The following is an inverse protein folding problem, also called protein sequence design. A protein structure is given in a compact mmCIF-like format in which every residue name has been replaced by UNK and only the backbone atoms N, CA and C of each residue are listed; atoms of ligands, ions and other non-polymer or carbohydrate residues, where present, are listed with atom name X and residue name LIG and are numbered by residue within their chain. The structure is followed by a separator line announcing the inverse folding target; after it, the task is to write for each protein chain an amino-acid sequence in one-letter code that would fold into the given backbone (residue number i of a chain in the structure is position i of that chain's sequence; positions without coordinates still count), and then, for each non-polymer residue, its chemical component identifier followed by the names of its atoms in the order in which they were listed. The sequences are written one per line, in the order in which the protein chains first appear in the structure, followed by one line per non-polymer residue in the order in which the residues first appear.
data_IF_169732047785
#
_entry.id   IF_169732047785
#
_cell.length_a   1.000
_cell.length_b   1.000
_cell.length_c   1.000
_cell.angle_alpha   90.00
_cell.angle_beta   90.00
_cell.angle_gamma   90.00
#
_symmetry.space_group_name_H-M   'P 1'
#
loop_
_entity.id
_entity.type
_entity.pdbx_description
1 polymer ?
#
# COMPACT_ATOMS: atom_id res chain seq x y z
N UNK A 1 -6.84 6.14 25.45
CA UNK A 1 -5.52 6.95 24.58
C UNK A 1 -5.23 5.92 22.87
N UNK A 2 -5.60 7.22 22.42
CA UNK A 2 -4.82 6.60 20.90
C UNK A 2 -3.73 6.19 20.63
N UNK A 3 -3.58 5.42 20.06
CA UNK A 3 -1.99 5.11 19.48
C UNK A 3 -1.62 6.29 18.89
N UNK A 4 -0.13 5.89 19.24
CA UNK A 4 0.53 6.78 18.46
C UNK A 4 1.04 6.82 17.04
N UNK A 5 1.38 7.84 16.14
CA UNK A 5 1.31 7.35 14.90
C UNK A 5 3.03 6.78 14.33
N UNK A 6 2.69 6.26 13.35
CA UNK A 6 4.21 5.29 12.65
C UNK A 6 4.46 5.83 11.28
N UNK A 7 4.37 7.32 11.02
CA UNK A 7 5.33 7.74 9.91
C UNK A 7 6.37 6.88 9.64
N UNK A 8 6.38 6.84 8.27
CA UNK A 8 7.56 6.30 7.64
C UNK A 8 7.79 6.95 6.31
N UNK A 9 9.30 7.11 5.75
CA UNK A 9 9.39 7.84 4.57
C UNK A 9 9.20 7.26 3.39
N UNK A 10 9.27 7.58 2.16
CA UNK A 10 9.68 6.56 0.98
C UNK A 10 10.53 6.64 0.62
N UNK A 11 10.84 5.07 0.54
CA UNK A 11 12.23 4.37 0.52
C UNK A 11 12.20 3.79 -1.09
N UNK A 12 13.34 3.77 -1.81
CA UNK A 12 13.33 3.32 -3.13
C UNK A 12 13.76 1.75 -3.08
N UNK A 13 13.08 1.10 -3.71
CA UNK A 13 13.10 -0.96 -3.37
C UNK A 13 13.89 -0.50 -4.92
N UNK A 14 15.30 -1.38 -4.48
CA UNK A 14 16.36 -1.32 -5.54
C UNK A 14 16.71 -2.73 -5.91
N UNK A 15 16.75 -3.26 -4.89
CA UNK A 15 16.96 -4.83 -4.77
C UNK A 15 16.21 -6.17 -6.00
N UNK A 16 16.73 -6.66 -6.46
CA UNK A 16 16.17 -7.62 -7.44
C UNK A 16 14.82 -8.31 -6.88
N UNK A 17 15.37 -8.83 -5.71
CA UNK A 17 14.97 -9.68 -4.71
C UNK A 17 13.49 -9.45 -4.14
N UNK A 18 13.64 -8.28 -4.04
CA UNK A 18 12.53 -7.27 -3.15
C UNK A 18 11.43 -6.84 -4.23
N UNK A 19 11.68 -6.93 -5.53
CA UNK A 19 11.00 -6.54 -6.50
C UNK A 19 10.09 -7.90 -6.98
N UNK A 20 11.01 -8.94 -7.04
CA UNK A 20 10.63 -10.32 -7.10
C UNK A 20 9.51 -10.60 -6.07
N UNK A 21 9.80 -10.75 -4.88
CA UNK A 21 9.25 -10.86 -3.97
C UNK A 21 7.85 -9.80 -3.75
N UNK A 22 7.50 -9.01 -4.32
CA UNK A 22 7.07 -7.68 -4.26
C UNK A 22 5.89 -8.22 -5.62
N UNK A 23 6.04 -8.74 -6.64
CA UNK A 23 5.53 -9.14 -7.80
C UNK A 23 4.82 -10.66 -7.47
N UNK A 24 5.28 -11.18 -6.39
CA UNK A 24 4.86 -13.08 -6.30
C UNK A 24 3.55 -12.65 -5.39
N UNK A 25 3.61 -11.75 -4.80
CA UNK A 25 2.07 -11.34 -4.13
C UNK A 25 0.70 -11.72 -5.03
N UNK A 26 0.23 -13.09 -4.63
CA UNK A 26 -1.25 -12.85 -5.42
C UNK A 26 -2.09 -11.45 -5.72
N UNK A 27 -2.76 -11.84 -6.91
CA UNK A 27 -3.76 -11.04 -7.38
C UNK A 27 -3.41 -9.81 -7.22
N UNK A 28 -1.90 -9.62 -7.92
CA UNK A 28 -1.49 -7.99 -8.23
C UNK A 28 -1.62 -8.07 -9.86
N UNK A 29 -1.57 -8.90 -10.04
CA UNK A 29 -2.17 -8.98 -11.50
C UNK A 29 -2.51 -7.77 -12.50
N UNK A 30 -3.63 -7.12 -12.12
CA UNK A 30 -4.28 -6.39 -12.61
C UNK A 30 -3.29 -4.61 -12.67
N UNK A 31 -2.85 -5.08 -11.40
CA UNK A 31 -1.37 -3.56 -11.36
C UNK A 31 -0.72 -3.61 -12.02
N UNK A 32 -0.02 -4.77 -13.06
CA UNK A 32 0.29 -4.48 -14.28
C UNK A 32 -0.07 -4.30 -15.76
N UNK A 33 -1.39 -4.23 -15.46
CA UNK A 33 -2.37 -3.57 -16.99
C UNK A 33 -2.41 -2.82 -16.79
N UNK A 34 -2.13 -1.63 -15.38
CA UNK A 34 -2.49 0.27 -15.81
C UNK A 34 -2.03 0.37 -16.93
N UNK A 35 -2.38 1.75 -17.62
CA UNK A 35 -1.76 2.55 -18.26
C UNK A 35 -1.13 3.78 -17.47
N UNK A 36 -1.45 4.22 -16.58
CA UNK A 36 -1.51 5.52 -15.53
C UNK A 36 0.47 5.24 -15.36
N UNK A 37 0.58 6.43 -15.04
CA UNK A 37 2.53 6.61 -14.62
C UNK A 37 2.61 5.85 -13.23
N UNK A 38 1.67 6.18 -12.51
CA UNK A 38 2.13 6.06 -10.87
C UNK A 38 0.70 5.04 -10.80
N UNK A 39 1.00 3.94 -10.25
CA UNK A 39 0.04 2.81 -8.91
C UNK A 39 0.72 2.76 -7.47
N UNK A 40 -0.50 3.51 -6.64
CA UNK A 40 -0.35 3.44 -5.61
C UNK A 40 -1.15 2.49 -4.93
N UNK A 41 -0.49 1.16 -4.41
CA UNK A 41 -0.81 0.22 -3.49
C UNK A 41 -0.54 0.30 -2.07
N UNK A 42 -1.83 0.27 -1.09
CA UNK A 42 -1.73 -0.07 -0.24
C UNK A 42 -2.19 -1.51 0.63
N UNK A 43 -1.55 -1.92 1.86
CA UNK A 43 -1.93 -3.48 2.80
C UNK A 43 -2.57 -2.32 3.59
N UNK A 44 -3.57 -2.96 4.02
CA UNK A 44 -4.31 -2.00 5.27
C UNK A 44 -4.74 -3.50 5.85
N UNK A 45 -5.29 -3.12 7.27
CA UNK A 45 -6.27 -3.89 8.18
C UNK A 45 -7.36 -3.31 8.89
N UNK A 46 -8.45 -3.79 8.69
CA UNK A 46 -9.48 -2.88 9.38
C UNK A 46 -9.47 -3.17 11.11
N UNK A 47 -8.84 -3.93 11.97
CA UNK A 47 -8.51 -3.58 13.06
C UNK A 47 -7.21 -2.50 13.56
N UNK A 48 -6.32 -2.28 12.77
CA UNK A 48 -5.44 -1.80 12.94
C UNK A 48 -5.57 -0.24 12.83
N UNK A 49 -5.27 0.48 14.03
CA UNK A 49 -5.46 2.02 14.00
C UNK A 49 -4.63 2.75 13.08
N UNK A 50 -3.20 2.37 13.13
CA UNK A 50 -2.60 2.60 12.34
C UNK A 50 -3.25 3.14 10.70
N UNK A 51 -3.44 2.06 10.29
CA UNK A 51 -4.47 1.98 9.26
C UNK A 51 -5.55 3.15 9.28
N UNK A 52 -6.11 3.26 10.35
CA UNK A 52 -7.27 4.45 10.26
C UNK A 52 -6.72 5.77 10.16
N UNK A 53 -5.69 5.92 10.77
CA UNK A 53 -5.09 7.57 10.76
C UNK A 53 -4.63 7.17 8.91
N UNK A 54 -4.34 6.37 8.58
CA UNK A 54 -4.11 5.98 6.90
C UNK A 54 -4.81 6.62 6.12
N UNK A 55 -6.09 5.65 6.22
CA UNK A 55 -7.49 5.56 5.64
C UNK A 55 -7.84 7.36 5.22
N UNK A 56 -7.51 8.17 6.16
CA UNK A 56 -7.93 9.56 6.06
C UNK A 56 -7.47 10.24 5.03
N UNK A 57 -5.93 9.76 5.02
CA UNK A 57 -4.89 10.19 4.38
C UNK A 57 -5.33 9.79 2.90
N UNK A 58 -5.90 8.56 2.82
CA UNK A 58 -5.77 8.05 1.26
C UNK A 58 -6.83 8.48 0.78
N UNK A 59 -7.32 8.82 1.17
CA UNK A 59 -8.93 9.49 1.16
C UNK A 59 -8.82 10.92 0.35
N UNK A 60 -7.86 11.67 1.19
CA UNK A 60 -7.22 13.00 0.22
C UNK A 60 -6.59 12.91 -0.49
N UNK A 61 -5.37 11.74 -0.60
CA UNK A 61 -4.86 11.24 -2.10
C UNK A 61 -5.97 11.01 -3.04
N UNK A 62 -6.39 10.28 -2.71
CA UNK A 62 -7.52 9.51 -3.88
C UNK A 62 -8.49 10.12 -4.40
N UNK A 63 -9.05 11.01 -3.81
CA UNK A 63 -9.82 12.65 -4.37
C UNK A 63 -8.99 13.18 -4.94
N UNK A 64 -7.89 13.77 -4.62
CA UNK A 64 -7.02 14.45 -5.91
C UNK A 64 -6.07 14.14 -6.53
N UNK A 65 -5.46 12.83 -6.43
CA UNK A 65 -4.76 12.29 -7.49
C UNK A 65 -5.66 11.34 -8.62
N UNK A 66 -6.62 10.95 -8.16
CA UNK A 66 -7.59 9.74 -8.77
C UNK A 66 -7.34 9.65 -10.58
N UNK A 67 -7.27 10.57 -11.14
CA UNK A 67 -7.23 10.93 -12.35
C UNK A 67 -6.40 10.68 -13.38
N UNK A 68 -4.57 10.63 -12.41
CA UNK A 68 -3.26 10.31 -12.59
C UNK A 68 -2.51 9.26 -12.33
N UNK A 69 -3.27 8.43 -10.67
CA UNK A 69 -3.14 7.98 -10.31
C UNK A 69 -3.71 6.58 -9.79
N UNK A 70 -3.38 5.26 -10.45
CA UNK A 70 -4.39 4.44 -9.74
C UNK A 70 -4.13 4.17 -8.19
N UNK A 71 -5.03 4.19 -7.65
CA UNK A 71 -5.02 3.26 -6.34
C UNK A 71 -5.49 2.14 -6.09
N UNK A 72 -5.01 1.50 -5.51
CA UNK A 72 -5.51 -0.17 -4.77
C UNK A 72 -5.45 -0.43 -3.53
N UNK A 73 -6.33 -1.25 -3.32
CA UNK A 73 -5.99 -1.33 -1.30
C UNK A 73 -6.27 -3.21 -1.46
N UNK A 74 -5.25 -3.55 -0.68
CA UNK A 74 -5.28 -5.13 -0.24
C UNK A 74 -5.96 -4.92 1.44
N UNK A 75 -6.40 -5.29 1.44
CA UNK A 75 -7.15 -5.51 2.90
C UNK A 75 -6.61 -6.88 3.65
N UNK A 76 -5.79 -6.64 4.66
CA UNK A 76 -5.07 -7.90 5.16
C UNK A 76 -6.01 -8.11 6.50
N UNK A 77 -5.70 -9.48 6.50
CA UNK A 77 -6.46 -10.34 7.96
C UNK A 77 -7.58 -9.30 8.34
N UNK A 78 -8.35 -9.69 7.73
CA UNK A 78 -10.09 -9.62 7.90
C UNK A 78 -10.76 -10.27 7.26
N UNK A 79 -12.30 -10.35 7.84
CA UNK A 79 -13.08 -11.16 6.43
C UNK A 79 -13.69 -9.52 5.48
N UNK A 80 -13.85 -10.14 4.37
CA UNK A 80 -14.50 -9.27 3.34
C UNK A 80 -15.77 -8.41 3.37
N UNK A 81 -16.12 -9.04 4.44
CA UNK A 81 -17.29 -7.93 4.68
C UNK A 81 -16.79 -6.38 5.90
N UNK A 82 -16.02 -6.92 6.65
CA UNK A 82 -15.05 -5.90 7.54
C UNK A 82 -14.43 -4.72 6.75
N UNK A 83 -13.60 -5.54 5.54
CA UNK A 83 -12.90 -5.10 4.85
C UNK A 83 -13.61 -3.76 4.32
N UNK A 84 -15.21 -4.61 3.10
CA UNK A 84 -15.35 -3.72 3.00
C UNK A 84 -16.52 -2.32 3.63
N UNK A 85 -16.86 -2.81 4.49
CA UNK A 85 -16.88 -1.52 5.19
C UNK A 85 -16.06 -0.52 5.88
N UNK A 86 -15.11 -0.64 6.44
CA UNK A 86 -13.60 0.05 6.33
C UNK A 86 -13.66 0.79 5.53
N UNK A 87 -13.59 0.29 4.20
CA UNK A 87 -13.30 0.98 2.77
C UNK A 87 -14.76 2.18 2.67
N UNK A 88 -16.04 2.13 2.72
CA UNK A 88 -17.06 2.75 2.91
C UNK A 88 -17.14 3.51 3.69
N UNK A 89 -16.27 3.62 5.04
CA UNK A 89 -16.82 4.05 6.45
C UNK A 89 -15.49 5.62 6.28
N UNK A 90 -14.12 4.88 5.42
CA UNK A 90 -13.11 6.19 5.05
C UNK A 90 -13.71 6.90 3.59
N UNK A 91 -14.80 6.62 2.75
CA UNK A 91 -14.72 6.68 1.63
C UNK A 91 -13.72 6.53 0.64
N UNK A 92 -13.29 5.21 0.77
CA UNK A 92 -12.24 4.92 -0.35
C UNK A 92 -12.48 4.41 -1.27
N UNK A 93 -12.96 4.92 -2.27
CA UNK A 93 -13.60 4.74 -3.57
C UNK A 93 -12.28 4.02 -4.53
N UNK A 94 -11.51 2.84 -4.38
CA UNK A 94 -10.48 1.99 -4.72
C UNK A 94 -11.26 1.21 -5.13
N UNK A 95 -9.86 0.48 -6.10
CA UNK A 95 -10.12 -0.73 -6.38
C UNK A 95 -9.64 -1.70 -5.01
N UNK A 96 -10.64 -2.47 -4.33
CA UNK A 96 -10.14 -3.58 -3.28
C UNK A 96 -9.38 -4.84 -4.29
N UNK A 97 -8.33 -5.11 -4.07
CA UNK A 97 -7.71 -6.87 -4.14
C UNK A 97 -7.83 -7.71 -2.87
N UNK A 98 -8.38 -8.44 -3.79
CA UNK A 98 -8.48 -9.57 -2.57
C UNK A 98 -6.69 -10.15 -1.73
N UNK A 99 -6.78 -10.63 -0.54
CA UNK A 99 -5.89 -10.46 0.11
C UNK A 99 -5.59 -12.12 0.31
N UNK A 100 -4.30 -12.30 0.23
CA UNK A 100 -4.14 -14.32 0.41
C UNK A 100 -4.28 -14.06 1.99
N UNK A 101 -4.66 -13.65 2.87
CA UNK A 101 -5.07 -14.12 4.60
C UNK A 101 -6.06 -13.03 4.88
N UNK A 102 -7.32 -13.77 5.22
CA UNK A 102 -8.34 -12.93 5.58
C UNK A 102 -9.12 -13.16 7.17
N UNK A 103 -7.64 -13.75 7.81
CA UNK A 103 -7.92 -13.96 8.92
C UNK A 103 -7.02 -13.01 9.88
N UNK A 104 -7.22 -12.73 10.92
CA UNK A 104 -5.97 -12.19 11.97
C UNK A 104 -5.29 -13.30 12.76
N UNK A 105 -4.18 -14.09 11.90
CA UNK A 105 -3.41 -14.96 12.38
C UNK A 105 -2.29 -14.80 12.32
N UNK A 106 -0.98 -14.66 13.02
CA UNK A 106 -0.04 -14.60 13.22
C UNK A 106 0.83 -15.26 12.34
N UNK A 107 0.23 -16.92 12.63
CA UNK A 107 0.97 -17.95 12.06
C UNK A 107 0.67 -17.78 10.49
N UNK A 108 -0.72 -17.69 9.83
CA UNK A 108 -0.98 -17.51 8.64
C UNK A 108 -0.15 -16.43 8.04
N UNK A 109 0.15 -15.04 8.75
CA UNK A 109 0.56 -14.37 8.56
C UNK A 109 1.87 -14.49 7.53
N UNK A 110 3.26 -15.64 8.55
CA UNK A 110 4.25 -15.97 8.58
C UNK A 110 4.54 -16.48 6.87
N UNK A 111 3.49 -17.42 6.41
CA UNK A 111 3.03 -17.95 5.20
C UNK A 111 2.69 -17.41 3.86
N UNK A 112 2.53 -16.10 4.10
CA UNK A 112 2.53 -15.64 2.79
C UNK A 112 3.49 -14.68 2.05
N UNK A 113 3.39 -14.95 1.19
CA UNK A 113 4.26 -13.63 -0.12
C UNK A 113 4.31 -12.43 0.51
N UNK A 114 3.31 -11.94 1.23
CA UNK A 114 2.98 -10.34 1.78
C UNK A 114 4.08 -10.44 3.04
N UNK A 115 4.08 -11.29 3.59
CA UNK A 115 5.59 -11.63 5.21
C UNK A 115 6.69 -11.64 4.42
N UNK A 116 6.82 -12.78 3.57
CA UNK A 116 8.25 -12.87 2.44
C UNK A 116 8.71 -11.72 1.65
N UNK A 117 7.95 -10.44 1.33
CA UNK A 117 7.75 -9.00 0.77
C UNK A 117 8.91 -8.04 1.72
N UNK A 118 7.93 -8.36 2.44
CA UNK A 118 7.63 -7.79 3.44
C UNK A 118 9.84 -7.64 4.11
N UNK A 119 9.83 -8.83 4.70
CA UNK A 119 11.32 -9.16 4.93
C UNK A 119 12.49 -8.75 4.23
N UNK A 120 12.14 -9.05 2.83
CA UNK A 120 12.76 -8.32 1.92
C UNK A 120 13.40 -6.84 2.22
N UNK A 121 12.50 -6.36 1.97
CA UNK A 121 12.27 -4.88 2.64
C UNK A 121 12.55 -4.29 3.89
N UNK A 122 12.95 -5.43 4.72
CA UNK A 122 13.62 -5.09 6.57
C UNK A 122 12.87 -4.51 7.33
N UNK A 123 11.18 -4.83 6.92
CA UNK A 123 10.15 -5.00 7.88
C UNK A 123 10.04 -5.69 8.68
N UNK A 124 10.10 -5.64 9.78
CA UNK A 124 10.08 -5.91 11.20
C UNK A 124 9.22 -6.39 12.03
N UNK A 125 7.66 -5.32 11.89
CA UNK A 125 6.33 -4.90 12.56
C UNK A 125 6.03 -6.29 12.49
N UNK A 126 5.35 -6.80 13.68
CA UNK A 126 4.68 -7.58 13.70
C UNK A 126 3.52 -8.41 12.28
N UNK A 127 2.92 -7.26 12.18
CA UNK A 127 1.91 -7.27 11.24
C UNK A 127 2.56 -6.42 9.96
N UNK A 128 2.59 -5.57 9.46
CA UNK A 128 3.10 -4.71 8.93
C UNK A 128 1.95 -3.92 8.03
N UNK A 129 0.94 -3.61 8.82
CA UNK A 129 0.20 -2.69 8.10
C UNK A 129 0.36 -1.18 8.69
N UNK A 130 0.00 -0.20 8.38
CA UNK A 130 0.19 0.42 7.00
C UNK A 130 1.24 0.03 6.34
N UNK A 131 1.34 -0.27 5.03
CA UNK A 131 2.34 -0.44 3.62
C UNK A 131 1.93 -0.12 2.82
N UNK A 132 2.61 0.65 2.18
CA UNK A 132 2.55 1.42 0.46
C UNK A 132 3.44 1.25 0.08
N UNK A 133 2.85 0.38 -1.37
CA UNK A 133 3.83 0.51 -2.42
C UNK A 133 3.48 1.74 -3.50
N UNK A 134 4.64 2.34 -4.11
CA UNK A 134 4.57 2.62 -5.07
C UNK A 134 5.08 2.14 -6.10
N UNK A 135 4.54 1.86 -7.36
CA UNK A 135 5.10 1.78 -8.55
C UNK A 135 5.50 2.99 -9.81
N UNK A 136 6.37 3.22 -10.38
CA UNK A 136 6.37 4.51 -11.11
C UNK A 136 6.98 3.92 -12.63
N UNK A 137 5.63 3.81 -13.41
CA UNK A 137 6.67 3.56 -14.75
C UNK A 137 7.24 4.47 -15.92
N UNK A 138 8.63 4.13 -15.94
CA UNK A 138 8.88 4.81 -16.51
C UNK A 138 9.60 4.29 -18.14
N UNK A 139 10.04 5.05 -19.11
CA UNK A 139 10.28 5.25 -20.48
C UNK A 139 11.35 3.63 -20.35
N UNK A 140 12.70 3.39 -19.27
CA UNK A 140 13.69 2.67 -19.62
C UNK A 140 14.06 1.68 -18.29
N UNK A 141 13.15 2.14 -16.78
CA UNK A 141 13.28 1.54 -15.51
C UNK A 141 12.15 1.75 -15.12
N UNK A 142 11.43 0.58 -14.23
CA UNK A 142 10.27 0.68 -13.12
C UNK A 142 10.93 0.94 -12.60
N UNK A 143 10.42 2.00 -11.55
CA UNK A 143 10.93 2.13 -10.12
C UNK A 143 9.81 1.38 -9.03
N UNK A 144 10.01 0.87 -8.06
CA UNK A 144 8.94 0.22 -6.96
C UNK A 144 9.46 1.38 -5.75
N UNK A 145 8.82 1.93 -4.98
CA UNK A 145 9.45 2.90 -3.65
C UNK A 145 8.46 2.15 -2.58
N UNK A 146 8.76 1.98 -1.44
CA UNK A 146 7.94 1.41 -0.26
C UNK A 146 7.97 3.04 1.01
N UNK A 147 6.43 2.62 1.34
CA UNK A 147 6.02 2.99 2.98
C UNK A 147 5.99 2.26 3.75
N UNK A 148 7.26 2.01 4.97
CA UNK A 148 6.77 1.02 5.89
C UNK A 148 5.98 1.31 7.20
N UNK A 149 4.75 2.01 7.00
CA UNK A 149 3.87 2.79 8.05
C UNK A 149 2.94 3.72 7.25
N UNK A 150 2.84 4.80 7.94
CA UNK A 150 1.72 6.09 7.56
C UNK A 150 2.56 6.48 6.41
N UNK A 151 1.95 6.96 5.24
CA UNK A 151 2.92 7.96 4.83
C UNK A 151 2.56 10.07 5.38
N UNK A 152 3.93 10.33 5.19
CA UNK A 152 4.04 11.92 5.53
C UNK A 152 3.49 12.64 4.55
N UNK A 153 2.29 13.13 4.21
CA UNK A 153 1.65 13.73 3.60
C UNK A 153 2.47 14.69 2.50
N UNK A 154 3.25 15.97 3.12
CA UNK A 154 3.89 16.07 2.51
C UNK A 154 5.10 15.52 1.74
N UNK A 155 5.59 14.48 2.04
CA UNK A 155 6.71 14.17 1.24
C UNK A 155 5.71 13.37 0.03
N UNK A 156 4.44 12.70 0.58
CA UNK A 156 3.74 12.08 -1.05
C UNK A 156 3.49 12.85 -1.68
N UNK A 157 3.01 13.85 -1.00
CA UNK A 157 2.68 15.28 -2.55
C UNK A 157 3.32 15.48 -2.78
N UNK A 158 4.62 15.58 -2.77
CA UNK A 158 5.70 16.60 -3.43
C UNK A 158 6.71 15.22 -4.12
N UNK A 159 6.52 14.11 -3.92
CA UNK A 159 6.91 13.13 -4.85
C UNK A 159 5.91 12.94 -6.10
N UNK A 160 4.58 12.88 -5.93
CA UNK A 160 3.13 12.97 -6.77
C UNK A 160 3.88 13.73 -7.48
N UNK A 161 3.26 15.27 -7.12
CA UNK A 161 3.65 16.65 -8.08
C UNK A 161 4.68 16.30 -8.69
N UNK A 162 5.88 16.09 -8.30
CA UNK A 162 7.30 15.97 -9.06
C UNK A 162 7.30 14.88 -10.36
N UNK A 163 6.69 13.52 -10.04
CA UNK A 163 6.79 12.47 -10.66
C UNK A 163 6.12 12.93 -11.63
N UNK A 164 4.96 13.51 -11.60
CA UNK A 164 3.62 14.01 -12.44
C UNK A 164 3.62 15.12 -13.22
N UNK A 165 5.13 15.99 -12.98
CA UNK A 165 5.22 16.92 -13.23
C UNK A 165 3.83 18.74 -13.34
N UNK A 166 3.67 18.41 -11.96
CA UNK A 166 2.55 19.29 -11.20
C UNK A 166 3.27 20.44 -10.59
N UNK A 167 2.39 21.50 -10.57
CA UNK A 167 3.16 22.72 -10.45
C UNK A 167 2.80 22.39 -8.86
#
# INVERSE_FOLDING_TARGET
MSKPHEYSKIEHITDKKSKKAFFAIPNLGKIKKSDKKIQFISFLAEWCPNCEYEAIELSRYTKEYRSLVDFSIVMMFSSINKSSHFLSNYKLNTELIDSECNVKSELLNKRTSFFNFRLSIDDNRKWGVPLHVIRLAGTNKEKILSIKGESIEEEVRLFLNKSLKLA
#
